data_IF_167807171103
#
_entry.id   IF_167807171103
#
_cell.length_a   1.000
_cell.length_b   1.000
_cell.length_c   1.000
_cell.angle_alpha   90.00
_cell.angle_beta   90.00
_cell.angle_gamma   90.00
#
_symmetry.space_group_name_H-M   'P 1'
#
loop_
_entity.id
_entity.type
_entity.pdbx_description
1 polymer ?
#
# COMPACT_ATOMS: atom_id res chain seq x y z
N UNK A 1 -10.44 20.20 21.18
CA UNK A 1 -9.23 19.28 21.46
C UNK A 1 -8.21 19.52 20.07
N UNK A 2 -7.30 19.56 19.87
CA UNK A 2 -6.62 19.56 18.98
C UNK A 2 -5.52 18.31 18.72
N UNK A 3 -6.27 17.35 17.68
CA UNK A 3 -5.69 16.23 17.29
C UNK A 3 -4.07 16.33 16.92
N UNK A 4 -2.87 16.44 17.88
CA UNK A 4 -1.50 16.91 17.66
C UNK A 4 -1.57 15.97 16.76
N UNK A 5 -0.67 16.31 15.43
CA UNK A 5 0.04 15.96 14.29
C UNK A 5 0.74 14.73 14.71
N UNK A 6 -0.12 13.47 14.22
CA UNK A 6 0.85 12.51 14.07
C UNK A 6 0.75 12.64 12.58
N UNK A 7 0.94 13.17 12.09
CA UNK A 7 1.74 13.37 10.81
C UNK A 7 2.73 12.88 10.04
N UNK A 8 2.95 11.79 9.42
CA UNK A 8 4.18 10.73 8.70
C UNK A 8 5.02 12.37 7.75
N UNK A 9 6.24 12.08 7.98
CA UNK A 9 7.15 13.39 7.39
C UNK A 9 7.59 12.72 5.79
N UNK A 10 6.48 11.78 5.52
CA UNK A 10 6.54 11.45 3.78
C UNK A 10 6.19 12.23 3.20
N UNK A 11 6.53 13.12 2.24
CA UNK A 11 6.41 14.07 1.50
C UNK A 11 5.76 13.24 0.01
N UNK A 12 4.32 14.12 -0.57
CA UNK A 12 4.39 13.47 -1.76
C UNK A 12 5.29 13.11 -2.82
N UNK A 13 6.36 13.62 -2.52
CA UNK A 13 7.25 13.80 -3.79
C UNK A 13 8.08 12.08 -3.45
N UNK A 14 7.95 12.23 -2.23
CA UNK A 14 8.80 11.00 -1.48
C UNK A 14 7.79 9.62 -1.90
N UNK A 15 6.90 9.48 -1.29
CA UNK A 15 6.03 8.74 -1.90
C UNK A 15 5.76 7.90 -3.11
N UNK A 16 5.61 9.02 -4.45
CA UNK A 16 5.50 9.23 -5.74
C UNK A 16 7.24 8.68 -6.32
N UNK A 17 7.84 9.02 -5.75
CA UNK A 17 9.49 8.79 -6.32
C UNK A 17 9.82 7.04 -5.46
N UNK A 18 9.36 6.52 -4.21
CA UNK A 18 9.22 5.20 -3.55
C UNK A 18 8.85 4.19 -4.65
N UNK A 19 7.43 4.91 -4.87
CA UNK A 19 6.56 3.71 -5.96
C UNK A 19 6.71 4.01 -7.58
N UNK A 20 7.84 5.08 -7.92
CA UNK A 20 8.49 4.69 -9.25
C UNK A 20 9.59 3.70 -9.31
N UNK A 21 10.66 4.23 -7.96
CA UNK A 21 11.73 3.23 -7.81
C UNK A 21 11.64 1.69 -7.90
N UNK A 22 10.36 1.16 -7.65
CA UNK A 22 9.74 0.08 -7.72
C UNK A 22 9.11 -0.28 -8.99
N UNK A 23 8.88 0.80 -9.97
CA UNK A 23 8.23 0.18 -11.37
C UNK A 23 6.90 0.01 -11.51
N UNK A 24 6.25 0.69 -10.16
CA UNK A 24 4.38 0.43 -10.73
C UNK A 24 4.19 1.46 -10.95
N UNK A 25 2.95 1.44 -11.46
CA UNK A 25 1.32 2.07 -11.09
C UNK A 25 1.01 2.58 -9.91
N UNK A 26 -0.22 3.65 -9.74
CA UNK A 26 -0.84 4.23 -8.28
C UNK A 26 -1.49 2.66 -7.83
N UNK A 27 -1.93 2.16 -8.93
CA UNK A 27 -3.19 0.77 -8.51
C UNK A 27 -2.38 -0.08 -7.79
N UNK A 28 -1.20 -0.49 -8.61
CA UNK A 28 -0.51 -1.87 -8.08
C UNK A 28 0.70 -1.38 -7.05
N UNK A 29 0.44 -0.06 -6.57
CA UNK A 29 1.54 -0.05 -5.46
C UNK A 29 0.26 0.54 -4.30
N UNK A 30 -0.57 1.25 -4.33
CA UNK A 30 -1.61 1.23 -3.53
C UNK A 30 -2.16 0.44 -2.95
N UNK A 31 -2.32 -0.73 -3.61
CA UNK A 31 -3.30 -1.50 -3.09
C UNK A 31 -2.57 -2.60 -2.47
N UNK A 32 -1.19 -2.80 -2.65
CA UNK A 32 -0.22 -3.39 -1.34
C UNK A 32 -0.61 -3.16 -0.01
N UNK A 33 -1.08 -1.63 0.58
CA UNK A 33 -1.16 -1.07 1.71
C UNK A 33 -3.31 -1.10 2.11
N UNK A 34 -3.63 -1.69 1.44
CA UNK A 34 -4.97 -1.51 1.19
C UNK A 34 -5.74 -0.31 0.86
N UNK A 35 -4.99 0.41 0.14
CA UNK A 35 -5.37 1.67 -0.33
C UNK A 35 -5.75 1.96 -1.28
N UNK A 36 -7.11 1.97 -1.83
CA UNK A 36 -7.47 2.59 -3.16
C UNK A 36 -6.60 3.25 -4.00
N UNK A 37 -6.53 3.40 -5.44
CA UNK A 37 -6.23 4.40 -6.66
C UNK A 37 -6.48 5.30 -6.44
N UNK A 38 -7.62 5.84 -6.07
CA UNK A 38 -8.20 7.55 -5.99
C UNK A 38 -7.71 7.88 -4.78
N UNK A 39 -7.26 7.39 -3.81
CA UNK A 39 -6.88 7.88 -2.20
C UNK A 39 -5.40 7.74 -2.63
N UNK A 40 -4.35 6.63 -3.54
CA UNK A 40 -3.34 6.49 -3.20
C UNK A 40 -2.55 8.03 -4.10
N UNK A 41 -3.86 7.91 -5.01
CA UNK A 41 -3.42 10.12 -5.94
C UNK A 41 -3.48 10.42 -5.24
N UNK A 42 -3.89 11.04 -4.11
CA UNK A 42 -3.97 12.16 -3.26
C UNK A 42 -3.46 11.80 -2.69
N UNK A 43 -2.51 10.74 -1.96
CA UNK A 43 -1.17 11.19 -1.09
C UNK A 43 -0.19 11.87 -1.83
N UNK A 44 0.34 11.03 -3.41
CA UNK A 44 0.66 11.89 -4.22
C UNK A 44 0.90 13.44 -4.28
N UNK A 45 0.07 13.66 -4.26
CA UNK A 45 -0.24 15.43 -4.22
C UNK A 45 -1.02 16.35 -3.33
N UNK A 46 -2.03 15.56 -2.81
CA UNK A 46 -2.50 16.62 -1.78
C UNK A 46 -2.79 16.28 -0.29
N UNK A 47 -2.79 15.10 -0.14
CA UNK A 47 -3.06 14.86 1.40
C UNK A 47 -1.75 13.90 2.24
N UNK A 48 -1.77 13.93 3.45
CA UNK A 48 -0.76 13.29 4.15
C UNK A 48 -1.58 12.00 4.38
N UNK A 49 -0.75 10.34 4.25
CA UNK A 49 -1.14 9.34 4.62
C UNK A 49 -1.80 8.91 6.17
N UNK A 50 -2.55 8.51 6.57
CA UNK A 50 -2.60 8.37 7.95
C UNK A 50 -1.33 7.40 8.53
N UNK A 51 -0.84 7.12 10.04
CA UNK A 51 0.25 6.84 10.43
C UNK A 51 0.27 5.33 10.03
N UNK A 52 -0.45 4.52 10.51
CA UNK A 52 -0.71 3.32 9.72
C UNK A 52 -0.12 3.03 8.09
N UNK A 53 -0.41 3.84 7.36
CA UNK A 53 -0.24 3.37 6.09
C UNK A 53 1.22 3.73 6.05
N UNK A 54 1.45 5.50 6.36
CA UNK A 54 3.21 5.37 6.46
C UNK A 54 3.83 4.87 6.84
N UNK A 55 3.70 3.88 8.33
CA UNK A 55 4.61 2.97 8.55
C UNK A 55 5.06 1.91 7.95
N UNK A 56 3.65 1.47 6.82
CA UNK A 56 3.68 -0.02 6.34
C UNK A 56 4.88 0.62 5.33
N UNK A 57 4.56 1.73 4.40
CA UNK A 57 4.94 1.92 3.09
C UNK A 57 6.71 2.11 3.91
N UNK A 58 7.05 2.63 4.97
CA UNK A 58 8.26 3.13 5.57
C UNK A 58 8.77 1.52 5.58
N UNK A 59 7.86 0.78 6.37
CA UNK A 59 8.96 -0.75 6.89
C UNK A 59 9.04 -1.27 5.50
N UNK A 60 8.19 -1.21 4.04
CA UNK A 60 8.69 -2.14 3.04
C UNK A 60 9.96 -1.30 2.24
N UNK A 61 9.69 0.32 2.25
CA UNK A 61 11.20 1.07 1.58
C UNK A 61 12.38 0.39 2.27
N UNK A 62 12.25 0.54 3.96
CA UNK A 62 13.75 -0.47 4.47
C UNK A 62 13.72 -2.14 4.42
N UNK A 63 13.04 -2.24 3.23
CA UNK A 63 13.44 -3.86 2.75
C UNK A 63 12.34 -4.77 4.15
N UNK A 64 12.02 -4.14 4.99
CA UNK A 64 11.88 -5.01 6.34
C UNK A 64 10.90 -5.49 6.43
N UNK A 65 9.45 -5.41 5.31
CA UNK A 65 8.44 -5.96 4.96
C UNK A 65 8.33 -5.86 3.60
N UNK A 66 8.18 -7.63 3.30
CA UNK A 66 7.75 -7.75 2.24
C UNK A 66 6.54 -7.60 1.29
N UNK A 67 6.73 -7.73 0.08
CA UNK A 67 5.42 -7.89 -0.92
C UNK A 67 4.35 -8.57 -0.24
N UNK A 68 5.00 -10.29 -0.02
CA UNK A 68 4.27 -11.56 -0.03
C UNK A 68 3.92 -11.26 1.17
N UNK A 69 4.73 -10.49 2.54
CA UNK A 69 3.82 -10.37 3.92
C UNK A 69 2.44 -9.40 3.58
N UNK A 70 2.78 -8.49 2.98
CA UNK A 70 1.70 -7.47 2.32
C UNK A 70 0.65 -7.89 1.92
N UNK A 71 0.95 -9.18 1.01
CA UNK A 71 -0.58 -9.65 0.59
C UNK A 71 -0.87 -10.87 1.04
N UNK A 72 -0.26 -11.91 1.78
CA UNK A 72 -0.50 -12.75 2.78
C UNK A 72 -1.35 -12.08 4.15
N UNK A 73 -1.22 -10.73 4.54
CA UNK A 73 -1.85 -9.74 5.68
C UNK A 73 -3.00 -9.30 4.86
N UNK A 74 -3.42 -9.10 3.58
CA UNK A 74 -4.95 -8.61 2.84
C UNK A 74 -5.27 -9.63 2.69
N UNK A 75 -5.22 -10.73 2.38
CA UNK A 75 -6.16 -12.09 2.73
C UNK A 75 -6.40 -12.80 3.99
N UNK A 76 -5.72 -12.82 4.76
CA UNK A 76 -5.76 -12.86 6.52
C UNK A 76 -7.16 -12.17 6.40
N UNK A 77 -7.26 -10.70 5.97
CA UNK A 77 -8.39 -9.91 6.49
C UNK A 77 -9.17 -9.96 5.16
N UNK A 78 -9.28 -10.75 4.32
CA UNK A 78 -10.51 -11.18 3.01
C UNK A 78 -10.86 -10.46 2.40
N UNK A 79 -9.42 -9.13 2.23
CA UNK A 79 -9.37 -8.54 1.24
C UNK A 79 -8.59 -9.33 -0.26
N UNK A 80 -8.61 -8.69 -1.57
CA UNK A 80 -8.28 -9.32 -2.84
C UNK A 80 -7.47 -7.74 -2.91
N UNK A 81 -5.90 -8.18 -3.43
CA UNK A 81 -5.37 -6.73 -3.96
C UNK A 81 -6.20 -6.87 -5.55
N UNK A 82 -6.67 -6.05 -5.80
CA UNK A 82 -7.16 -5.97 -7.36
C UNK A 82 -6.01 -5.53 -7.66
N UNK A 83 -4.75 -6.24 -8.21
CA UNK A 83 -3.79 -6.26 -9.16
C UNK A 83 -3.86 -7.10 -10.51
N UNK A 84 -3.59 -6.62 -11.60
CA UNK A 84 -3.63 -7.88 -12.78
C UNK A 84 -1.97 -8.48 -12.29
N UNK A 85 -1.89 -9.75 -11.45
CA UNK A 85 -1.00 -10.55 -11.56
C UNK A 85 -1.79 -12.01 -10.69
N UNK A 86 -2.33 -11.82 -9.68
CA UNK A 86 -3.36 -12.92 -8.81
C UNK A 86 -4.51 -13.38 -9.71
N UNK A 87 -4.30 -13.83 -11.03
CA UNK A 87 -5.15 -15.07 -11.57
C UNK A 87 -4.28 -16.16 -11.99
N UNK A 88 -4.16 -16.91 -10.77
CA UNK A 88 -4.13 -18.54 -10.66
C UNK A 88 -4.42 -18.72 -9.24
N UNK A 89 -5.48 -19.45 -9.45
CA UNK A 89 -5.93 -21.01 -8.71
C UNK A 89 -6.22 -20.64 -7.41
N UNK A 90 -7.74 -19.84 -7.55
CA UNK A 90 -8.84 -20.03 -6.33
C UNK A 90 -9.44 -21.42 -6.75
N UNK A 91 -8.45 -22.53 -7.11
CA UNK A 91 -9.72 -23.84 -7.84
C UNK A 91 -9.15 -24.73 -7.16
N UNK A 92 -8.43 -24.94 -5.63
CA UNK A 92 -8.07 -25.97 -4.71
C UNK A 92 -8.40 -26.26 -3.29
N UNK A 93 -9.12 -25.59 -2.92
CA UNK A 93 -9.35 -25.20 -1.50
C UNK A 93 -10.91 -26.00 -1.52
N UNK A 94 -11.80 -26.51 -2.71
CA UNK A 94 -13.16 -26.64 -2.54
C UNK A 94 -13.33 -28.08 -3.38
N UNK A 95 -13.70 -29.57 -2.71
CA UNK A 95 -13.98 -31.03 -3.18
C UNK A 95 -12.56 -31.83 -3.19
#
# INVERSE_FOLDING_TARGET
MARTSRQSHLSPEAMKAIRKRLGRNQRDFWSMFGVSQPLGSRFEKDITPSVPVAMLVWLRTQQKLSDHDLIDALAALGLSSSGPCARTDAALLAA
#
